data_IF_784907997901
#
_entry.id   IF_784907997901
#
_cell.length_a   1.000
_cell.length_b   1.000
_cell.length_c   1.000
_cell.angle_alpha   90.00
_cell.angle_beta   90.00
_cell.angle_gamma   90.00
#
_symmetry.space_group_name_H-M   'P 1'
#
loop_
_entity.id
_entity.type
_entity.pdbx_description
1 polymer ?
#
# COMPACT_ATOMS: atom_id res chain seq x y z
N UNK A 1 11.31 9.55 -10.02
CA UNK A 1 11.24 8.95 -8.70
C UNK A 1 10.54 9.77 -7.94
N UNK A 2 9.98 8.79 -6.98
CA UNK A 2 9.47 9.21 -5.55
C UNK A 2 10.58 10.36 -4.57
N UNK A 3 10.15 11.24 -3.75
CA UNK A 3 10.34 11.45 -2.36
C UNK A 3 10.73 10.87 -2.00
N UNK A 4 12.27 10.76 -1.28
CA UNK A 4 11.85 9.76 -0.06
C UNK A 4 11.01 9.23 1.05
N UNK A 5 10.32 8.08 1.58
CA UNK A 5 9.32 7.82 2.42
C UNK A 5 9.88 7.80 3.73
N UNK A 6 10.78 7.42 3.98
CA UNK A 6 11.07 6.25 5.35
C UNK A 6 10.73 7.64 6.40
N UNK A 7 9.91 6.48 7.23
CA UNK A 7 9.49 7.74 8.22
C UNK A 7 8.02 8.08 7.81
N UNK A 8 7.37 8.35 6.50
CA UNK A 8 6.14 9.05 6.11
C UNK A 8 4.72 8.22 6.35
N UNK A 9 3.99 8.44 6.94
CA UNK A 9 2.52 8.36 6.21
C UNK A 9 1.98 8.12 4.58
N UNK A 10 2.11 7.25 4.09
CA UNK A 10 1.75 7.78 3.03
C UNK A 10 -0.30 6.90 2.66
N UNK A 11 -0.04 7.55 1.51
CA UNK A 11 -1.58 7.55 0.92
C UNK A 11 -1.43 6.94 -0.87
N UNK A 12 -1.69 5.69 -1.04
CA UNK A 12 -1.66 5.10 -2.36
C UNK A 12 -2.96 5.08 -2.76
N UNK A 13 -3.40 5.74 -3.74
CA UNK A 13 -4.52 6.36 -4.16
C UNK A 13 -4.60 5.70 -5.32
N UNK A 14 -5.59 4.36 -5.80
CA UNK A 14 -5.83 3.91 -6.51
C UNK A 14 -5.09 2.83 -6.64
N UNK A 15 -4.81 2.30 -5.42
CA UNK A 15 -3.76 0.93 -5.39
C UNK A 15 -4.35 -0.27 -5.73
N UNK A 16 -5.26 -0.70 -6.56
CA UNK A 16 -5.19 -1.43 -6.94
C UNK A 16 -4.95 -2.96 -6.59
N UNK A 17 -4.64 -3.90 -7.32
CA UNK A 17 -4.01 -5.18 -6.61
C UNK A 17 -2.84 -4.97 -5.70
N UNK A 18 -2.48 -3.60 -5.58
CA UNK A 18 -1.03 -3.67 -4.24
C UNK A 18 0.06 -4.13 -5.27
N UNK A 19 0.05 -3.64 -7.09
CA UNK A 19 1.51 -3.42 -7.60
C UNK A 19 2.32 -2.95 -6.88
N UNK A 20 2.48 -1.45 -5.91
CA UNK A 20 3.51 -0.86 -5.41
C UNK A 20 3.25 -1.05 -4.10
N UNK A 21 1.90 -1.00 -3.18
CA UNK A 21 1.72 -1.10 -2.14
C UNK A 21 2.91 -1.42 -0.85
N UNK A 22 2.94 -3.02 -1.59
CA UNK A 22 3.79 -3.40 -0.50
C UNK A 22 5.27 -2.90 -0.78
N UNK A 23 5.74 -1.91 -1.90
CA UNK A 23 6.92 -1.58 -2.26
C UNK A 23 7.27 -0.56 -0.75
N UNK A 24 5.62 0.67 -0.92
CA UNK A 24 5.59 1.79 -0.42
C UNK A 24 5.63 1.39 1.46
N UNK A 25 5.24 0.15 1.48
CA UNK A 25 5.10 0.05 2.66
C UNK A 25 6.64 -0.84 3.69
N UNK A 26 7.64 -1.21 2.51
CA UNK A 26 9.32 -1.73 3.03
C UNK A 26 9.85 -0.60 3.14
N UNK A 27 9.36 0.74 2.51
CA UNK A 27 10.23 2.00 3.04
C UNK A 27 9.48 2.98 4.00
N UNK A 28 8.09 3.20 4.06
CA UNK A 28 7.19 4.31 4.89
C UNK A 28 6.88 3.45 6.31
N UNK A 29 6.34 4.39 7.08
CA UNK A 29 6.58 4.16 8.29
C UNK A 29 5.07 3.28 8.25
N UNK A 30 3.38 3.89 7.55
CA UNK A 30 2.59 3.15 7.09
C UNK A 30 2.46 4.12 5.82
N UNK A 31 1.50 2.90 5.20
CA UNK A 31 0.76 2.91 3.94
C UNK A 31 -0.90 2.95 4.12
N UNK A 32 -1.62 3.85 3.94
CA UNK A 32 -3.01 3.33 3.81
C UNK A 32 -3.38 3.58 2.30
N UNK A 33 -3.81 2.32 1.68
CA UNK A 33 -4.03 1.63 0.40
C UNK A 33 -5.70 1.43 0.02
N UNK A 34 -6.02 2.47 -0.99
CA UNK A 34 -7.48 3.08 -1.29
C UNK A 34 -7.60 2.58 -3.03
N UNK A 35 -8.96 1.95 -2.81
CA UNK A 35 -9.34 1.49 -4.52
C UNK A 35 -10.66 1.22 -3.99
N UNK A 36 -11.40 1.97 -5.46
CA UNK A 36 -13.20 1.74 -5.73
C UNK A 36 -13.48 0.56 -6.00
N UNK A 37 -12.17 -0.22 -6.30
CA UNK A 37 -12.70 -1.63 -7.08
C UNK A 37 -12.65 -2.46 -5.82
N UNK A 38 -13.80 -3.19 -5.04
CA UNK A 38 -13.39 -3.67 -3.89
C UNK A 38 -12.64 -5.31 -4.27
N UNK A 39 -12.65 -5.34 -5.75
CA UNK A 39 -12.44 -7.28 -5.55
C UNK A 39 -10.64 -7.01 -5.78
N UNK A 40 -10.49 -5.63 -6.46
CA UNK A 40 -8.82 -5.14 -6.33
C UNK A 40 -8.11 -4.77 -5.31
N UNK A 41 -9.13 -4.30 -3.92
CA UNK A 41 -8.07 -4.09 -2.54
C UNK A 41 -7.88 -5.29 -1.81
N UNK A 42 -9.75 -6.37 -2.39
CA UNK A 42 -9.06 -7.56 -1.27
C UNK A 42 -7.97 -8.37 -1.91
N UNK A 43 -7.82 -7.81 -3.25
CA UNK A 43 -6.71 -9.02 -3.78
C UNK A 43 -4.83 -8.44 -2.95
N UNK A 44 -5.07 -6.94 -3.33
CA UNK A 44 -4.38 -6.39 -2.63
C UNK A 44 -3.89 -6.85 -0.74
N UNK A 45 -4.95 -6.49 -0.13
CA UNK A 45 -4.85 -7.15 0.93
C UNK A 45 -4.21 -8.66 1.26
N UNK A 46 -4.70 -9.54 0.25
CA UNK A 46 -4.12 -11.31 0.07
C UNK A 46 -2.66 -11.22 -0.30
N UNK A 47 -2.06 -9.74 -1.17
CA UNK A 47 -1.02 -10.07 -1.57
C UNK A 47 0.07 -9.51 -0.56
N UNK A 48 -0.48 -8.99 0.67
CA UNK A 48 0.49 -7.76 1.21
C UNK A 48 0.13 -8.18 3.02
N UNK A 49 -0.52 -9.69 3.18
CA UNK A 49 -0.84 -10.02 4.50
C UNK A 49 0.33 -10.43 5.57
N UNK A 50 1.42 -10.45 5.11
CA UNK A 50 2.54 -10.44 5.70
C UNK A 50 3.42 -9.31 5.58
N UNK A 51 2.07 -8.37 5.53
CA UNK A 51 3.11 -6.78 5.92
C UNK A 51 1.81 -5.71 7.25
N UNK A 52 2.47 -5.56 8.46
CA UNK A 52 1.45 -5.44 9.35
C UNK A 52 1.38 -3.89 9.73
N UNK A 53 1.72 -3.19 8.66
CA UNK A 53 1.77 -1.46 8.26
C UNK A 53 0.95 -0.85 7.15
N UNK A 54 0.36 -1.79 6.38
CA UNK A 54 -1.10 -1.34 5.61
C UNK A 54 -2.36 -1.29 5.89
N UNK A 55 -2.77 -0.57 5.44
CA UNK A 55 -4.69 -0.55 6.02
C UNK A 55 -5.42 0.02 4.65
#
# INVERSE_FOLDING_TARGET
>A
LLPCIEGILVLDRGAGIGRYTGQLASEADHVTAVDFMDEYINTNEINNTNLSNIT
#
